data_IF_948447882589
#
_entry.id   IF_948447882589
#
_cell.length_a   1.000
_cell.length_b   1.000
_cell.length_c   1.000
_cell.angle_alpha   90.00
_cell.angle_beta   90.00
_cell.angle_gamma   90.00
#
_symmetry.space_group_name_H-M   'P 1'
#
loop_
_entity.id
_entity.type
_entity.pdbx_description
1 polymer ?
#
# COMPACT_ATOMS: atom_id res chain seq x y z
N UNK A 1 -3.44 7.80 -9.00
CA UNK A 1 -3.65 7.01 -8.30
C UNK A 1 -3.31 6.00 -8.13
N UNK A 2 -4.11 5.93 -6.42
CA UNK A 2 -3.59 5.13 -5.49
C UNK A 2 -3.39 3.49 -5.39
N UNK A 3 -2.37 2.97 -6.08
CA UNK A 3 -2.69 1.34 -5.70
C UNK A 3 -2.98 0.68 -4.72
N UNK A 4 -2.53 1.06 -3.36
CA UNK A 4 -2.59 0.58 -2.06
C UNK A 4 -3.86 1.68 -1.25
N UNK A 5 -4.90 0.51 -0.56
CA UNK A 5 -5.80 1.45 -0.01
C UNK A 5 -5.11 2.23 1.49
N UNK A 6 -4.21 3.26 1.15
CA UNK A 6 -2.86 3.46 2.65
C UNK A 6 -2.96 5.17 2.33
N UNK A 7 -2.26 5.58 3.35
CA UNK A 7 -1.78 7.42 3.26
C UNK A 7 -0.85 6.93 2.07
N UNK A 8 -1.08 7.73 1.32
CA UNK A 8 0.03 8.34 0.00
C UNK A 8 1.60 8.00 0.42
N UNK A 9 2.06 8.49 1.82
CA UNK A 9 2.99 8.66 2.70
C UNK A 9 3.96 7.46 3.09
N UNK A 10 2.67 6.24 2.72
CA UNK A 10 3.32 4.89 2.74
C UNK A 10 3.66 4.12 1.22
N UNK A 11 3.46 4.47 0.46
CA UNK A 11 3.67 4.05 -0.72
C UNK A 11 4.69 3.66 -1.56
N UNK A 12 6.22 4.98 -1.54
CA UNK A 12 7.33 4.66 -1.76
C UNK A 12 8.13 3.45 -1.11
N UNK A 13 7.74 3.17 0.73
CA UNK A 13 7.93 2.57 1.08
C UNK A 13 7.68 0.74 0.92
N UNK A 14 6.23 0.65 0.13
CA UNK A 14 5.61 0.06 0.34
C UNK A 14 6.12 -1.22 -1.53
N UNK A 15 6.53 0.00 -2.30
CA UNK A 15 6.53 -0.69 -3.63
C UNK A 15 8.31 -1.13 -3.69
N UNK A 16 8.71 -0.25 -2.58
CA UNK A 16 10.41 -0.83 -2.09
C UNK A 16 10.51 -1.94 -1.90
N UNK A 17 9.51 -2.50 -1.00
CA UNK A 17 9.70 -3.56 0.03
C UNK A 17 9.38 -4.84 -0.55
N UNK A 18 8.33 -4.53 -1.83
CA UNK A 18 8.24 -5.41 -2.85
C UNK A 18 8.80 -5.90 -3.80
N UNK A 19 9.27 -4.58 -4.56
CA UNK A 19 11.01 -5.18 -4.98
C UNK A 19 11.82 -5.62 -4.24
N UNK A 20 12.17 -5.43 -3.56
CA UNK A 20 13.31 -6.30 -2.99
C UNK A 20 13.23 -7.52 -2.71
N UNK A 21 11.60 -7.93 -1.95
CA UNK A 21 10.99 -9.05 -2.18
C UNK A 21 11.43 -10.02 -3.12
N UNK A 22 10.93 -9.60 -4.33
CA UNK A 22 10.38 -9.71 -5.67
C UNK A 22 11.55 -10.37 -5.95
N UNK A 23 12.85 -9.12 -6.50
CA UNK A 23 13.74 -9.28 -7.08
C UNK A 23 14.74 -10.71 -6.42
N UNK A 24 14.85 -10.63 -5.19
CA UNK A 24 16.08 -11.22 -4.50
C UNK A 24 15.06 -12.56 -3.98
N UNK A 25 13.44 -12.93 -4.20
CA UNK A 25 13.02 -14.04 -3.75
C UNK A 25 13.04 -14.26 -2.14
N UNK A 26 12.59 -13.08 -1.58
CA UNK A 26 13.31 -13.26 -0.21
C UNK A 26 11.80 -13.97 0.78
N UNK A 27 11.63 -15.22 1.40
CA UNK A 27 10.55 -15.06 2.51
C UNK A 27 10.26 -14.01 3.84
N UNK A 28 9.14 -14.04 4.53
CA UNK A 28 8.89 -13.67 5.12
C UNK A 28 10.27 -14.03 6.83
N UNK A 29 10.20 -15.19 6.46
CA UNK A 29 11.28 -15.87 7.69
C UNK A 29 12.71 -15.58 7.48
N UNK A 30 13.14 -15.07 6.28
CA UNK A 30 14.31 -14.94 6.32
C UNK A 30 14.77 -13.69 6.39
N UNK A 31 14.12 -12.56 6.70
CA UNK A 31 13.92 -11.05 7.40
C UNK A 31 14.30 -10.69 8.54
N UNK A 32 15.35 -10.38 8.76
CA UNK A 32 15.73 -9.92 10.42
C UNK A 32 15.25 -8.69 10.77
N UNK A 33 15.60 -7.84 9.93
CA UNK A 33 14.98 -6.11 10.24
C UNK A 33 15.22 -5.48 8.74
N UNK A 34 14.06 -4.58 9.03
CA UNK A 34 13.50 -3.37 7.60
C UNK A 34 13.91 -2.02 8.04
N UNK A 35 14.59 -1.50 7.70
CA UNK A 35 14.77 0.22 7.74
C UNK A 35 13.81 0.97 7.14
N UNK A 36 12.90 1.51 7.44
CA UNK A 36 12.52 2.47 6.49
C UNK A 36 12.91 3.84 6.60
N UNK A 37 13.83 4.87 5.31
CA UNK A 37 14.16 5.68 5.65
C UNK A 37 13.24 6.87 5.20
N UNK A 38 12.61 7.74 5.69
CA UNK A 38 11.50 8.46 5.69
C UNK A 38 12.08 10.41 5.65
N UNK A 39 11.43 10.67 4.83
CA UNK A 39 11.58 12.63 4.56
C UNK A 39 10.58 12.87 5.69
N UNK A 40 11.23 14.45 6.71
CA UNK A 40 10.50 14.30 7.91
C UNK A 40 9.00 14.83 7.80
N UNK A 41 8.58 15.25 7.03
CA UNK A 41 7.27 15.47 6.79
C UNK A 41 6.36 14.19 6.83
N UNK A 42 6.87 13.61 6.45
CA UNK A 42 6.08 12.32 6.08
C UNK A 42 6.63 11.18 7.62
N UNK A 43 7.65 11.45 8.30
CA UNK A 43 7.95 10.66 9.35
C UNK A 43 7.08 10.89 10.32
N UNK A 44 6.56 12.35 10.44
CA UNK A 44 5.69 12.49 11.53
C UNK A 44 4.05 12.43 11.39
N UNK A 45 4.06 11.88 10.05
CA UNK A 45 2.77 11.66 9.58
C UNK A 45 2.25 10.00 9.58
N UNK A 46 3.14 9.44 9.49
CA UNK A 46 3.32 7.94 9.16
C UNK A 46 4.38 7.35 10.02
N UNK A 47 5.52 7.60 9.98
CA UNK A 47 6.55 6.82 10.32
C UNK A 47 7.48 6.99 11.91
N UNK A 48 6.06 7.19 12.91
CA UNK A 48 6.27 7.28 14.00
C UNK A 48 6.83 8.57 14.67
N UNK A 49 6.58 9.50 15.32
CA UNK A 49 7.00 11.01 15.76
C UNK A 49 8.35 11.15 16.86
N UNK A 50 8.73 9.77 16.62
CA UNK A 50 10.46 10.01 17.26
C UNK A 50 9.96 9.73 19.27
N UNK A 51 8.59 9.06 19.22
CA UNK A 51 7.74 8.51 20.58
C UNK A 51 7.75 7.18 20.64
N UNK A 52 8.25 6.33 21.14
CA UNK A 52 8.33 4.84 21.39
C UNK A 52 7.04 4.14 21.89
N UNK A 53 5.91 4.92 22.34
CA UNK A 53 4.49 4.87 22.53
C UNK A 53 3.96 4.90 21.00
N UNK A 54 4.40 5.69 20.65
CA UNK A 54 3.69 6.15 18.95
C UNK A 54 3.95 4.72 17.93
N UNK A 55 5.64 4.64 17.98
CA UNK A 55 5.85 3.87 17.09
C UNK A 55 5.22 2.08 17.38
N UNK A 56 4.78 2.12 18.55
CA UNK A 56 4.42 0.97 18.99
C UNK A 56 2.94 0.50 19.03
N UNK A 57 2.19 2.33 18.74
CA UNK A 57 1.20 1.98 18.06
C UNK A 57 0.51 1.66 17.04
N UNK A 58 1.50 1.95 16.13
CA UNK A 58 2.01 2.15 14.24
C UNK A 58 2.56 0.66 14.19
N UNK A 59 2.88 -0.07 14.95
CA UNK A 59 3.18 -1.39 14.44
C UNK A 59 1.82 -2.53 15.04
N UNK A 60 1.19 -1.97 15.91
CA UNK A 60 0.01 -2.69 16.27
C UNK A 60 -1.58 -1.54 16.37
N UNK A 61 -1.72 -1.15 15.14
CA UNK A 61 -2.85 -0.79 14.55
C UNK A 61 -4.15 -0.93 15.27
N UNK A 62 -4.92 -0.13 15.97
CA UNK A 62 -5.40 -0.46 17.03
C UNK A 62 -6.94 -0.26 16.20
N UNK A 63 -7.40 0.53 14.63
CA UNK A 63 -7.90 0.41 14.12
C UNK A 63 -7.94 0.48 12.38
N UNK A 64 -8.81 0.00 11.58
CA UNK A 64 -8.40 0.76 9.80
C UNK A 64 -7.84 1.73 9.44
N UNK A 65 -7.91 2.77 10.17
CA UNK A 65 -7.27 4.66 9.75
C UNK A 65 -5.77 4.10 10.55
N UNK A 66 -5.63 4.01 11.82
CA UNK A 66 -4.16 3.90 11.93
C UNK A 66 -3.98 3.05 11.48
N UNK A 67 -4.18 1.72 10.85
CA UNK A 67 -3.02 0.80 9.83
C UNK A 67 -2.82 1.66 8.26
N UNK A 68 -3.98 2.35 8.02
CA UNK A 68 -3.73 2.93 6.83
C UNK A 68 -3.07 4.24 6.41
N UNK A 69 -2.50 4.84 8.06
CA UNK A 69 -1.06 5.88 8.03
C UNK A 69 -0.07 5.14 8.85
N UNK A 70 0.00 3.83 9.13
CA UNK A 70 1.32 3.29 9.76
C UNK A 70 2.49 2.64 8.95
N UNK A 71 3.16 3.18 8.31
CA UNK A 71 4.43 2.62 7.56
C UNK A 71 5.20 1.44 7.86
N UNK A 72 4.93 1.29 9.34
CA UNK A 72 5.41 0.01 9.56
C UNK A 72 4.46 -1.37 9.61
N UNK A 73 3.11 -0.77 9.83
CA UNK A 73 2.11 -2.05 9.03
C UNK A 73 2.16 -2.53 7.38
N UNK A 74 2.11 -1.47 6.72
CA UNK A 74 1.50 -1.64 5.47
C UNK A 74 3.06 -2.37 4.61
N UNK A 75 4.02 -1.84 5.34
CA UNK A 75 5.68 -2.68 4.60
C UNK A 75 5.48 -3.73 5.24
N UNK A 76 5.25 -4.10 6.62
CA UNK A 76 4.70 -5.51 7.09
C UNK A 76 3.85 -6.32 6.23
N UNK A 77 2.98 -5.42 5.79
CA UNK A 77 1.83 -6.77 5.15
C UNK A 77 2.27 -6.81 3.54
N UNK A 78 3.21 -5.95 3.00
CA UNK A 78 3.50 -6.26 1.31
C UNK A 78 4.84 -7.38 1.44
N UNK A 79 5.13 -7.34 2.86
CA UNK A 79 6.23 -8.41 2.68
C UNK A 79 5.48 -9.79 3.03
N UNK A 80 4.62 -9.97 3.37
CA UNK A 80 4.53 -10.86 4.43
C UNK A 80 3.15 -11.51 3.31
N UNK A 81 2.64 -10.81 2.59
CA UNK A 81 1.18 -11.18 2.13
C UNK A 81 1.50 -10.76 0.19
N UNK A 82 2.72 -9.96 0.17
CA UNK A 82 3.07 -9.56 -1.26
C UNK A 82 2.28 -8.85 -2.14
N UNK A 83 1.74 -8.20 -1.09
CA UNK A 83 0.14 -6.74 -1.93
C UNK A 83 -0.19 -6.25 -0.72
N UNK A 84 -0.63 -5.34 -0.76
CA UNK A 84 -1.70 -4.56 0.67
C UNK A 84 -3.21 -4.07 -0.60
N UNK A 85 -3.81 -4.62 0.24
CA UNK A 85 -5.26 -4.81 -0.42
C UNK A 85 -6.48 -4.67 0.74
N UNK A 86 -7.32 -3.96 0.71
CA UNK A 86 -8.71 -3.75 1.90
C UNK A 86 -8.89 -5.36 2.41
N UNK A 87 -8.78 -6.18 2.20
CA UNK A 87 -8.49 -6.95 3.14
C UNK A 87 -7.67 -7.29 3.99
N UNK A 88 -6.70 -6.99 3.97
CA UNK A 88 -5.41 -6.73 4.84
C UNK A 88 -5.57 -5.27 5.92
N UNK A 89 -6.09 -4.74 5.66
CA UNK A 89 -6.71 -3.16 5.94
C UNK A 89 -8.08 -3.76 6.38
N UNK A 90 -8.65 -4.60 7.12
CA UNK A 90 -9.99 -4.85 7.52
C UNK A 90 -9.63 -5.53 9.41
N UNK A 91 -10.72 -5.38 9.80
CA UNK A 91 -10.71 -5.79 11.28
C UNK A 91 -10.08 -7.43 11.47
N UNK A 92 -10.08 -8.23 10.61
CA UNK A 92 -9.16 -9.23 10.81
C UNK A 92 -8.19 -9.46 10.05
N UNK A 93 -7.41 -8.29 9.06
CA UNK A 93 -6.24 -8.12 8.78
C UNK A 93 -5.43 -8.09 9.65
N UNK A 94 -5.72 -6.69 10.92
CA UNK A 94 -5.37 -6.15 11.74
C UNK A 94 -4.70 -7.49 12.90
N UNK A 95 -5.92 -8.09 12.80
CA UNK A 95 -5.22 -9.55 14.01
C UNK A 95 -4.46 -10.49 13.20
N UNK A 96 -4.06 -10.28 12.53
CA UNK A 96 -2.83 -11.12 11.50
C UNK A 96 -1.72 -11.41 12.04
N UNK A 97 -1.00 -12.53 13.41
CA UNK A 97 -0.43 -12.18 13.44
C UNK A 97 1.50 -12.51 12.84
N UNK A 98 1.22 -12.85 11.70
CA UNK A 98 2.47 -13.16 10.75
C UNK A 98 2.88 -11.50 10.58
N UNK A 99 1.94 -10.70 9.79
CA UNK A 99 1.81 -9.39 9.79
C UNK A 99 2.10 -8.27 11.32
N UNK A 100 1.79 -8.50 11.90
CA UNK A 100 2.08 -8.11 13.27
C UNK A 100 3.53 -8.18 13.57
N UNK A 101 3.78 -9.37 13.50
CA UNK A 101 5.50 -9.68 13.94
C UNK A 101 6.40 -9.20 13.07
N UNK A 102 6.12 -9.25 11.78
CA UNK A 102 6.82 -8.81 11.08
C UNK A 102 6.89 -6.88 11.46
N UNK A 103 5.58 -6.15 11.49
CA UNK A 103 6.14 -4.96 11.62
C UNK A 103 6.61 -4.78 12.79
N UNK A 104 7.03 -5.44 13.69
CA UNK A 104 7.95 -5.48 14.85
C UNK A 104 9.21 -5.30 14.49
N UNK A 105 10.07 -5.74 13.31
CA UNK A 105 10.85 -5.82 12.89
C UNK A 105 11.06 -4.63 11.85
N UNK A 106 10.04 -3.71 11.59
CA UNK A 106 10.09 -2.38 10.87
C UNK A 106 10.76 -1.01 11.88
N UNK A 107 11.81 -0.72 11.37
CA UNK A 107 12.12 0.59 11.97
C UNK A 107 11.77 1.73 10.92
N UNK A 108 12.00 2.69 11.63
CA UNK A 108 11.74 4.18 10.68
C UNK A 108 13.05 5.08 10.85
N UNK A 109 13.40 5.91 10.23
CA UNK A 109 14.64 6.43 10.33
C UNK A 109 14.73 8.26 9.14
N UNK A 110 14.28 9.09 10.21
CA UNK A 110 14.25 10.64 8.96
C UNK A 110 15.64 10.66 8.31
N UNK A 111 15.20 10.79 7.20
CA UNK A 111 16.47 11.26 5.80
C UNK A 111 16.11 12.80 5.36
N UNK A 112 16.71 13.73 5.57
CA UNK A 112 16.74 14.85 5.26
C UNK A 112 16.72 14.99 3.57
N UNK A 113 18.12 14.09 3.26
CA UNK A 113 18.41 13.86 1.81
C UNK A 113 17.21 13.47 0.87
N UNK A 114 16.15 13.24 1.58
CA UNK A 114 14.79 12.68 0.82
C UNK A 114 14.13 13.74 0.63
N UNK A 115 14.29 15.30 0.77
CA UNK A 115 13.46 16.26 0.46
C UNK A 115 13.73 17.06 -0.71
N UNK A 116 12.51 16.89 -1.68
CA UNK A 116 12.76 17.58 -2.57
C UNK A 116 11.76 18.95 -2.87
N UNK A 117 12.10 19.95 -3.14
CA UNK A 117 11.47 21.08 -2.91
C UNK A 117 10.09 21.20 -3.51
N UNK A 118 10.28 20.99 -4.56
CA UNK A 118 8.86 20.90 -5.71
C UNK A 118 8.66 19.49 -6.04
N UNK A 119 8.10 18.70 -4.90
CA UNK A 119 7.22 17.38 -5.00
C UNK A 119 6.58 17.36 -3.91
N UNK A 120 5.14 16.98 -4.21
CA UNK A 120 4.11 16.46 -3.59
C UNK A 120 4.53 15.40 -2.59
N UNK A 121 5.09 14.62 -3.45
CA UNK A 121 5.50 13.05 -3.08
C UNK A 121 6.60 12.85 -2.88
N UNK A 122 7.67 12.46 -1.73
CA UNK A 122 8.69 12.37 -1.66
C UNK A 122 9.04 11.64 -1.66
N UNK A 123 10.69 10.93 -2.17
CA UNK A 123 11.27 9.68 -2.15
C UNK A 123 11.43 9.03 -1.07
N UNK A 124 11.17 7.86 -0.80
CA UNK A 124 11.17 6.87 0.30
C UNK A 124 12.32 5.91 -0.08
N UNK A 125 12.85 5.08 0.89
CA UNK A 125 13.89 4.02 0.61
C UNK A 125 13.49 3.30 1.78
N UNK A 126 13.23 2.32 1.51
CA UNK A 126 13.75 0.72 2.56
C UNK A 126 15.07 -0.11 1.84
N UNK A 127 15.76 -0.36 3.73
CA UNK A 127 16.79 -1.31 3.32
C UNK A 127 16.25 -2.78 4.22
N UNK A 128 16.37 -3.76 3.77
CA UNK A 128 16.57 -5.11 4.09
C UNK A 128 17.36 -5.74 4.68
N UNK A 129 17.69 -6.36 6.26
CA UNK A 129 18.66 -7.43 6.42
C UNK A 129 18.22 -8.58 6.79
N UNK A 130 18.83 -9.36 5.87
CA UNK A 130 17.94 -10.74 6.32
C UNK A 130 18.81 -12.06 7.18
N UNK A 131 18.33 -12.57 7.95
CA UNK A 131 18.94 -13.47 9.21
C UNK A 131 20.59 -13.70 8.77
N UNK A 132 20.45 -13.91 7.69
CA UNK A 132 22.08 -14.43 7.15
C UNK A 132 22.96 -13.66 6.71
N UNK A 133 22.34 -11.92 6.90
CA UNK A 133 23.43 -10.86 7.61
C UNK A 133 23.53 -10.01 5.94
N UNK A 134 23.01 -10.58 4.86
CA UNK A 134 22.70 -10.12 3.76
C UNK A 134 22.05 -8.75 3.64
N UNK A 135 22.42 -7.73 3.04
CA UNK A 135 21.50 -6.36 2.76
C UNK A 135 21.27 -6.04 1.83
N UNK A 136 20.12 -5.65 1.41
CA UNK A 136 19.01 -5.06 0.11
C UNK A 136 18.76 -3.44 0.42
N UNK A 137 18.99 -3.32 -0.65
CA UNK A 137 18.40 -1.57 -0.54
C UNK A 137 17.38 -0.99 -1.94
N UNK A 138 16.46 0.00 -1.64
CA UNK A 138 15.77 0.32 -2.62
C UNK A 138 15.14 1.85 -2.29
N UNK A 139 15.56 2.53 -3.30
CA UNK A 139 14.66 3.91 -3.11
C UNK A 139 13.57 3.87 -4.35
N UNK A 140 12.47 4.70 -4.13
CA UNK A 140 11.39 4.80 -4.65
C UNK A 140 11.28 6.60 -4.67
N UNK A 141 11.80 7.04 -5.87
CA UNK A 141 11.71 8.57 -6.11
C UNK A 141 10.03 8.81 -6.49
N UNK A 142 9.26 8.21 -7.14
CA UNK A 142 7.56 8.47 -7.60
C UNK A 142 7.19 6.96 -7.70
N UNK A 143 6.04 6.98 -6.28
CA UNK A 143 5.29 5.82 -6.18
C UNK A 143 4.87 5.24 -7.58
N UNK A 144 4.37 4.07 -7.43
CA UNK A 144 3.40 3.48 -8.63
C UNK A 144 2.05 4.14 -8.40
N UNK A 145 1.56 4.24 -9.69
CA UNK A 145 0.29 5.10 -9.58
C UNK A 145 0.22 6.90 -9.59
N UNK A 146 1.99 7.14 -9.36
CA UNK A 146 2.50 8.60 -10.16
C UNK A 146 2.17 9.09 -11.71
N UNK A 147 2.03 9.91 -11.79
CA UNK A 147 3.13 10.24 -13.41
C UNK A 147 3.94 9.39 -14.35
N UNK A 148 4.68 9.58 -13.41
CA UNK A 148 5.82 8.90 -14.23
C UNK A 148 6.10 7.36 -14.05
N UNK A 149 5.21 6.67 -13.07
CA UNK A 149 5.00 5.49 -12.48
C UNK A 149 3.85 5.18 -12.71
N UNK A 150 2.87 4.88 -13.93
CA UNK A 150 1.54 4.90 -13.78
C UNK A 150 0.88 3.48 -13.92
N UNK A 151 -0.13 2.91 -12.73
CA UNK A 151 -0.44 2.03 -12.89
C UNK A 151 -0.75 1.59 -14.32
N UNK A 152 -0.91 0.22 -14.58
CA UNK A 152 -1.20 -0.44 -15.96
C UNK A 152 -2.46 -0.61 -16.04
N UNK A 153 -3.00 -1.05 -17.04
CA UNK A 153 -4.49 -1.27 -17.42
C UNK A 153 -5.05 -2.12 -16.57
N UNK A 154 -4.30 -3.61 -16.44
CA UNK A 154 -4.79 -4.43 -15.40
C UNK A 154 -4.55 -4.31 -14.00
N UNK A 155 -3.49 -3.86 -13.59
CA UNK A 155 -3.48 -2.98 -12.63
C UNK A 155 -4.76 -2.41 -11.90
N UNK A 156 -5.38 -1.87 -12.30
CA UNK A 156 -6.14 -0.77 -12.75
C UNK A 156 -7.79 -1.59 -12.51
N UNK A 157 -7.98 -2.46 -13.85
CA UNK A 157 -9.19 -3.30 -12.97
C UNK A 157 -8.94 -4.04 -12.14
N UNK A 158 -7.52 -4.93 -11.54
CA UNK A 158 -7.61 -5.44 -10.54
C UNK A 158 -8.27 -4.65 -9.36
N UNK A 159 -7.73 -3.76 -9.28
CA UNK A 159 -7.72 -2.29 -7.86
C UNK A 159 -9.68 -2.15 -8.35
N UNK A 160 -10.22 -2.39 -9.59
CA UNK A 160 -11.65 -2.30 -9.59
C UNK A 160 -12.24 -2.82 -8.91
N UNK A 161 -12.12 -4.36 -9.08
CA UNK A 161 -12.59 -5.83 -8.83
C UNK A 161 -12.34 -5.79 -7.32
N UNK A 162 -11.29 -5.44 -6.35
CA UNK A 162 -10.91 -5.51 -5.10
C UNK A 162 -11.62 -4.41 -4.79
N UNK A 163 -11.99 -2.96 -5.43
CA UNK A 163 -13.30 -2.25 -4.34
C UNK A 163 -14.77 -3.03 -4.89
N UNK A 164 -15.14 -3.57 -5.78
CA UNK A 164 -15.87 -4.02 -5.81
C UNK A 164 -16.51 -5.09 -4.84
N UNK A 165 -15.47 -6.14 -4.58
CA UNK A 165 -15.80 -7.13 -4.02
C UNK A 165 -15.50 -6.87 -2.25
N UNK A 166 -15.22 -5.24 -1.78
CA UNK A 166 -15.64 -5.14 -0.83
C UNK A 166 -16.92 -4.19 -0.62
N UNK A 167 -17.64 -3.93 -1.81
CA UNK A 167 -18.58 -2.75 -1.63
C UNK A 167 -19.68 -3.25 -0.25
N UNK A 168 -20.02 -2.28 0.17
CA UNK A 168 -20.77 -2.72 1.25
C UNK A 168 -22.74 -3.29 0.52
N UNK A 169 -22.54 -2.66 -0.69
CA UNK A 169 -23.98 -3.23 -1.63
C UNK A 169 -23.42 -4.36 -2.62
N UNK A 170 -23.28 -5.76 -2.51
CA UNK A 170 -22.69 -6.40 -3.31
C UNK A 170 -23.49 -6.24 -4.36
N UNK A 171 -22.97 -6.01 -6.15
CA UNK A 171 -23.42 -6.38 -7.10
C UNK A 171 -22.92 -7.91 -7.72
N UNK A 172 -23.70 -8.52 -8.12
CA UNK A 172 -23.02 -9.77 -9.10
C UNK A 172 -22.33 -9.58 -10.33
N UNK A 173 -21.36 -10.69 -10.03
CA UNK A 173 -20.27 -10.98 -11.29
C UNK A 173 -20.57 -9.83 -12.28
N UNK A 174 -21.80 -10.25 -13.14
CA UNK A 174 -21.70 -10.05 -14.59
C UNK A 174 -22.37 -8.53 -14.64
N UNK A 175 -23.02 -7.88 -13.83
CA UNK A 175 -22.99 -6.85 -13.53
C UNK A 175 -21.53 -6.36 -13.17
N UNK A 176 -20.85 -6.14 -12.41
CA UNK A 176 -19.73 -5.78 -12.34
C UNK A 176 -18.91 -5.77 -13.43
N UNK A 177 -18.47 -6.76 -14.29
CA UNK A 177 -18.52 -6.92 -15.35
C UNK A 177 -18.71 -6.14 -16.27
N UNK A 178 -20.23 -6.14 -16.86
CA UNK A 178 -20.94 -4.77 -17.91
C UNK A 178 -20.71 -2.96 -17.49
N UNK A 179 -20.49 -3.23 -16.08
CA UNK A 179 -19.86 -1.88 -15.51
C UNK A 179 -18.78 -1.29 -15.86
N UNK A 180 -17.89 -2.44 -15.90
CA UNK A 180 -16.50 -2.08 -16.48
C UNK A 180 -16.21 -1.66 -17.70
N UNK A 181 -17.41 -2.69 -18.59
CA UNK A 181 -17.21 -2.56 -19.57
C UNK A 181 -17.36 -1.11 -20.36
N UNK A 182 -18.73 -0.81 -19.97
CA UNK A 182 -19.05 0.78 -19.92
C UNK A 182 -18.32 1.77 -19.65
N UNK A 183 -17.35 1.48 -18.50
CA UNK A 183 -16.63 2.75 -17.64
C UNK A 183 -15.26 2.50 -18.69
N UNK A 184 -14.64 1.31 -18.90
CA UNK A 184 -13.73 1.32 -20.59
C UNK A 184 -14.05 1.84 -21.87
N UNK A 185 -14.91 1.84 -22.10
CA UNK A 185 -15.81 2.73 -23.35
C UNK A 185 -16.44 3.56 -22.71
N UNK A 186 -16.14 4.85 -22.57
CA UNK A 186 -17.40 5.96 -21.91
C UNK A 186 -17.68 6.55 -22.56
N UNK A 187 -16.74 6.86 -23.99
CA UNK A 187 -16.70 7.87 -24.73
C UNK A 187 -17.88 7.69 -26.14
N UNK A 188 -18.15 5.82 -25.75
CA UNK A 188 -18.83 5.53 -26.79
C UNK A 188 -20.28 5.39 -26.25
N UNK A 189 -20.41 5.97 -24.67
CA UNK A 189 -21.77 5.85 -24.18
C UNK A 189 -22.79 6.78 -24.57
N UNK A 190 -23.86 6.66 -25.28
CA UNK A 190 -25.12 7.80 -25.90
C UNK A 190 -25.75 8.19 -24.22
N UNK A 191 -25.54 7.31 -23.65
CA UNK A 191 -26.21 7.95 -21.97
C UNK A 191 -26.08 7.04 -20.96
N UNK A 192 -25.28 8.18 -19.88
CA UNK A 192 -24.75 8.01 -18.80
C UNK A 192 -25.33 7.22 -17.63
N UNK A 193 -26.80 7.12 -17.73
CA UNK A 193 -27.78 6.57 -16.99
C UNK A 193 -27.81 4.57 -17.50
N UNK A 194 -27.68 4.54 -18.47
CA UNK A 194 -27.06 2.87 -18.02
C UNK A 194 -25.98 2.65 -17.44
N UNK A 195 -24.65 3.31 -17.43
CA UNK A 195 -23.35 2.52 -16.09
C UNK A 195 -24.32 2.97 -14.78
N UNK A 196 -25.11 4.14 -14.35
CA UNK A 196 -25.93 4.15 -13.00
C UNK A 196 -26.88 2.72 -13.08
N UNK A 197 -27.42 2.27 -13.84
CA UNK A 197 -28.36 1.09 -13.97
C UNK A 197 -27.51 0.24 -13.62
N UNK A 198 -26.62 -0.22 -13.82
CA UNK A 198 -25.70 -1.53 -13.78
C UNK A 198 -25.27 -1.22 -12.55
N UNK A 199 -24.82 -0.07 -11.84
CA UNK A 199 -24.51 -0.01 -10.49
C UNK A 199 -25.52 -0.40 -9.57
N UNK A 200 -26.68 0.18 -9.97
CA UNK A 200 -27.99 0.30 -8.93
C UNK A 200 -28.59 -0.97 -8.03
N UNK A 201 -28.75 -1.29 -7.09
CA UNK A 201 -29.15 -2.08 -6.79
C UNK A 201 -31.03 -2.14 -7.06
N UNK A 202 -31.07 -1.58 -7.75
CA UNK A 202 -32.59 -1.55 -8.17
C UNK A 202 -32.78 -0.93 -9.72
#
# INVERSE_FOLDING_TARGET
>A
MKPYPSCRYTHGAIDAALQIVAENRLAPGDIARVTVRIPPRDFYTVGGGGDKARDEALRCPASVVDAQFSVFYTVATAIVKGKVVLEYLSENGLADPEILAMAKRVSTVVDETLVVTDRDVQPQAVEIETANGKRYAKQVDYPKGSPQWPMTPEERRNKFWDCMDHAAVPIDRKRTQQALDLIENLESLDKVSRLTRVLSSQ
#
